data_IF_725627626668
#
_entry.id   IF_725627626668
#
_cell.length_a   1.000
_cell.length_b   1.000
_cell.length_c   1.000
_cell.angle_alpha   90.00
_cell.angle_beta   90.00
_cell.angle_gamma   90.00
#
_symmetry.space_group_name_H-M   'P 1'
#
loop_
_entity.id
_entity.type
_entity.pdbx_description
1 polymer ?
#
# COMPACT_ATOMS: atom_id res chain seq x y z
N UNK A 1 -13.81 -13.10 -0.64
CA UNK A 1 -13.68 -12.45 0.50
C UNK A 1 -13.42 -10.99 0.02
N UNK A 2 -14.84 -10.07 0.11
CA UNK A 2 -14.54 -8.63 -0.25
C UNK A 2 -14.65 -7.95 1.39
N UNK A 3 -13.19 -8.05 2.05
CA UNK A 3 -13.10 -7.14 3.84
C UNK A 3 -11.95 -6.46 3.73
N UNK A 4 -12.24 -5.70 4.29
CA UNK A 4 -11.05 -5.19 5.30
C UNK A 4 -10.80 -5.43 6.36
N UNK A 5 -10.24 -6.58 6.95
CA UNK A 5 -9.74 -7.29 7.55
C UNK A 5 -8.63 -7.00 8.30
N UNK A 6 -7.38 -6.97 7.43
CA UNK A 6 -6.60 -6.56 7.56
C UNK A 6 -6.34 -5.01 7.61
N UNK A 7 -6.97 -4.25 7.68
CA UNK A 7 -7.44 -2.97 7.94
C UNK A 7 -8.25 -2.61 9.01
N UNK A 8 -7.57 -3.17 10.33
CA UNK A 8 -8.60 -2.84 11.84
C UNK A 8 -7.96 -1.38 11.71
N UNK A 9 -8.85 -0.96 12.82
CA UNK A 9 -8.42 0.63 13.86
C UNK A 9 -7.06 -0.18 14.24
N UNK A 10 -5.97 0.40 14.23
CA UNK A 10 -4.71 0.86 15.27
C UNK A 10 -3.57 -0.39 14.03
N UNK A 11 -4.40 -1.35 13.18
CA UNK A 11 -3.20 -2.22 12.43
C UNK A 11 -2.38 -1.31 11.69
N UNK A 12 -1.09 -2.04 12.18
CA UNK A 12 0.33 -1.78 11.31
C UNK A 12 0.06 -2.12 10.19
N UNK A 13 0.17 -0.91 9.22
CA UNK A 13 0.02 -1.25 7.30
C UNK A 13 1.72 -0.61 7.07
N UNK A 14 2.51 -1.49 6.32
CA UNK A 14 3.55 -0.95 5.59
C UNK A 14 2.84 -0.53 4.29
N UNK A 15 3.69 1.00 3.52
CA UNK A 15 3.46 1.13 2.27
C UNK A 15 4.29 1.34 1.62
N UNK A 16 4.99 0.22 0.57
CA UNK A 16 6.19 0.13 -0.39
C UNK A 16 6.07 1.23 -1.56
N UNK A 17 7.07 2.18 -1.42
CA UNK A 17 7.39 2.98 -2.56
C UNK A 17 6.51 4.21 -2.26
N UNK A 18 6.98 5.94 -1.80
CA UNK A 18 6.81 6.86 -1.77
C UNK A 18 6.48 7.83 -2.51
N UNK A 19 6.24 7.28 -3.77
CA UNK A 19 6.03 8.28 -4.96
C UNK A 19 4.64 8.81 -5.25
N UNK A 20 3.87 8.88 -6.41
CA UNK A 20 2.60 9.30 -6.77
C UNK A 20 2.09 8.47 -5.94
N UNK A 21 1.68 7.13 -6.39
CA UNK A 21 1.03 5.93 -5.72
C UNK A 21 1.05 5.97 -4.45
N UNK A 22 2.31 5.91 -3.94
CA UNK A 22 2.21 5.81 -1.92
C UNK A 22 1.96 6.95 -1.64
N UNK A 23 2.10 7.96 -1.99
CA UNK A 23 0.98 9.12 -1.38
C UNK A 23 -0.29 9.20 -1.56
N UNK A 24 -1.01 8.59 -2.54
CA UNK A 24 -2.33 8.54 -2.40
C UNK A 24 -2.66 7.54 -1.52
N UNK A 25 -1.84 6.30 -1.43
CA UNK A 25 -1.95 4.98 -0.50
C UNK A 25 -2.20 5.85 0.77
N UNK A 26 -1.34 6.39 1.04
CA UNK A 26 -1.10 6.97 2.81
C UNK A 26 -2.34 8.31 3.04
N UNK A 27 -2.57 8.90 1.89
CA UNK A 27 -4.03 9.61 2.31
C UNK A 27 -5.16 8.63 2.32
N UNK A 28 -5.03 7.65 1.75
CA UNK A 28 -6.60 6.78 1.75
C UNK A 28 -6.57 5.94 2.99
N UNK A 29 -5.40 5.75 3.99
CA UNK A 29 -5.06 5.03 4.99
C UNK A 29 -5.14 5.94 5.93
N UNK A 30 -5.22 7.10 5.91
CA UNK A 30 -5.06 8.55 6.52
C UNK A 30 -6.52 8.65 7.18
N UNK A 31 -7.47 8.13 6.82
CA UNK A 31 -9.21 7.85 6.56
C UNK A 31 -9.91 6.83 7.32
N UNK A 32 -8.85 5.62 8.07
CA UNK A 32 -9.09 4.36 8.32
C UNK A 32 -8.60 4.10 9.93
N UNK A 33 -7.76 5.16 10.13
CA UNK A 33 -7.50 4.85 11.91
C UNK A 33 -6.36 3.61 11.67
N UNK A 34 -5.19 3.78 10.77
CA UNK A 34 -4.29 2.60 10.80
C UNK A 34 -3.14 3.21 11.18
N UNK A 35 -2.36 2.57 11.54
CA UNK A 35 -0.63 2.49 11.91
C UNK A 35 0.07 2.22 10.60
N UNK A 36 0.00 3.74 9.42
CA UNK A 36 0.82 3.36 8.70
C UNK A 36 2.38 4.12 8.10
N UNK A 37 3.55 2.97 7.77
CA UNK A 37 4.66 3.39 7.81
C UNK A 37 4.86 3.21 6.03
N UNK A 38 5.80 4.08 6.24
CA UNK A 38 6.20 4.26 4.77
C UNK A 38 7.70 3.62 4.54
N UNK A 39 7.69 2.57 3.66
CA UNK A 39 8.74 1.72 2.79
C UNK A 39 9.29 2.17 1.84
N UNK A 40 10.61 3.36 1.48
CA UNK A 40 11.55 3.69 0.03
C UNK A 40 12.76 3.34 0.40
N UNK A 41 13.50 3.55 -1.23
CA UNK A 41 14.80 2.89 -1.02
C UNK A 41 15.20 4.37 -0.99
N UNK A 42 14.82 5.31 -1.86
CA UNK A 42 15.52 6.73 -1.88
C UNK A 42 15.17 6.91 -0.20
N UNK A 43 16.40 7.91 0.33
CA UNK A 43 16.39 8.79 1.69
C UNK A 43 15.89 9.72 1.63
N UNK A 44 15.96 10.53 0.91
CA UNK A 44 15.31 11.70 0.90
C UNK A 44 13.59 11.41 0.72
N UNK A 45 13.35 10.43 -0.22
CA UNK A 45 11.77 10.41 -0.04
C UNK A 45 11.15 10.01 1.80
N UNK A 46 12.37 9.01 2.14
CA UNK A 46 11.81 8.80 3.69
C UNK A 46 11.71 10.10 4.67
N UNK A 47 12.89 10.58 4.27
CA UNK A 47 12.65 12.29 4.83
C UNK A 47 11.60 12.99 4.77
N UNK A 48 11.44 13.44 3.51
CA UNK A 48 10.24 13.88 3.35
C UNK A 48 8.48 13.54 4.23
N UNK A 49 8.98 12.37 4.16
CA UNK A 49 7.69 12.02 4.87
C UNK A 49 7.58 11.80 6.30
N UNK A 50 9.20 11.72 6.98
CA UNK A 50 9.09 11.84 8.26
C UNK A 50 8.93 13.03 8.78
N UNK A 51 9.10 14.09 7.64
CA UNK A 51 9.33 15.73 8.24
C UNK A 51 7.82 16.03 8.41
N UNK A 52 7.24 14.90 7.71
CA UNK A 52 5.32 15.35 7.15
C UNK A 52 4.55 14.43 8.19
N UNK A 53 5.58 13.92 9.45
CA UNK A 53 5.07 13.07 10.11
C UNK A 53 4.34 11.65 9.97
N UNK A 54 4.88 10.96 8.67
CA UNK A 54 4.48 10.16 8.06
C UNK A 54 6.24 9.08 8.63
N UNK A 55 5.65 7.73 9.48
CA UNK A 55 7.30 7.09 10.01
C UNK A 55 7.74 5.97 8.60
N UNK A 56 8.66 6.40 8.78
CA UNK A 56 9.60 6.12 7.38
C UNK A 56 10.57 5.43 7.34
N UNK A 57 10.96 3.89 6.77
CA UNK A 57 11.73 3.13 7.11
C UNK A 57 12.91 2.97 5.57
N UNK A 58 13.76 2.45 5.60
CA UNK A 58 14.17 1.25 4.30
C UNK A 58 14.10 0.28 4.69
N UNK A 59 13.64 -0.27 3.01
CA UNK A 59 13.46 -1.85 2.48
C UNK A 59 14.13 -3.24 3.46
N UNK A 60 15.50 -2.60 3.78
CA UNK A 60 16.04 -3.68 4.65
C UNK A 60 15.34 -3.42 6.37
N UNK A 61 15.22 -2.72 6.75
CA UNK A 61 14.53 -2.57 7.82
C UNK A 61 13.16 -3.14 8.25
N UNK A 62 12.26 -2.53 7.15
CA UNK A 62 10.83 -3.37 6.55
C UNK A 62 11.21 -4.87 6.37
N UNK A 63 11.81 -5.39 5.93
CA UNK A 63 11.72 -7.04 5.64
C UNK A 63 12.11 -7.30 6.47
N UNK A 64 13.34 -7.02 7.34
CA UNK A 64 13.69 -7.54 9.00
C UNK A 64 12.75 -7.79 10.27
N UNK A 65 11.63 -6.96 9.87
CA UNK A 65 10.45 -6.43 11.13
C UNK A 65 9.21 -6.92 10.06
N UNK A 66 8.96 -7.74 9.36
CA UNK A 66 7.75 -7.79 8.21
C UNK A 66 6.65 -8.19 8.70
N UNK A 67 6.98 -9.67 9.77
CA UNK A 67 6.01 -9.69 10.73
C UNK A 67 5.23 -8.81 11.41
N UNK A 68 5.95 -7.60 11.87
CA UNK A 68 5.18 -6.35 12.81
C UNK A 68 3.89 -5.84 11.88
N UNK A 69 3.66 -5.67 10.71
CA UNK A 69 2.81 -5.08 10.14
C UNK A 69 1.71 -6.67 9.87
N UNK A 70 0.25 -6.36 9.67
CA UNK A 70 -0.62 -6.33 9.35
C UNK A 70 -0.77 -6.66 7.51
N UNK A 71 -0.46 -5.56 6.72
CA UNK A 71 -0.86 -5.57 5.83
C UNK A 71 1.00 -4.88 4.97
N UNK A 72 0.66 -5.63 3.92
CA UNK A 72 1.71 -4.66 2.97
C UNK A 72 1.01 -4.04 1.74
N UNK A 73 0.69 -2.48 1.56
CA UNK A 73 0.57 -1.60 0.60
C UNK A 73 1.41 -2.03 -0.35
N UNK A 74 1.78 -2.08 -1.36
CA UNK A 74 3.07 -1.85 -2.57
C UNK A 74 2.72 -1.22 -3.63
N UNK A 75 3.40 -0.52 -4.01
CA UNK A 75 3.07 0.52 -5.78
C UNK A 75 3.49 -0.37 -6.86
N UNK A 76 3.14 0.54 -7.82
CA UNK A 76 3.47 -0.18 -9.18
C UNK A 76 4.90 0.10 -9.41
N UNK A 77 6.03 0.68 -8.81
CA UNK A 77 7.25 0.48 -8.78
C UNK A 77 8.17 -0.58 -8.31
N UNK A 78 7.62 -1.29 -7.67
CA UNK A 78 8.55 -2.11 -6.74
C UNK A 78 8.51 -3.44 -7.48
N UNK A 79 9.84 -3.87 -7.48
CA UNK A 79 9.67 -5.51 -8.26
C UNK A 79 9.42 -6.38 -7.41
N UNK A 80 8.68 -7.24 -7.93
CA UNK A 80 7.64 -8.52 -6.74
C UNK A 80 9.06 -9.07 -6.08
N UNK A 81 10.03 -9.60 -6.80
CA UNK A 81 11.23 -9.56 -6.15
C UNK A 81 12.12 -8.65 -4.48
N UNK A 82 11.35 -7.76 -4.58
CA UNK A 82 11.89 -6.85 -3.70
C UNK A 82 12.16 -7.46 -2.34
N UNK A 83 13.34 -7.60 -1.80
CA UNK A 83 13.22 -8.23 -0.23
C UNK A 83 12.33 -8.28 0.52
N UNK A 84 11.35 -6.82 0.53
CA UNK A 84 10.39 -6.63 1.59
C UNK A 84 9.04 -7.41 1.09
N UNK A 85 8.65 -7.00 -0.18
CA UNK A 85 7.98 -8.12 -0.76
C UNK A 85 8.08 -9.83 -0.95
N UNK A 86 9.31 -9.94 -0.55
CA UNK A 86 9.35 -11.48 -0.79
C UNK A 86 9.17 -11.61 0.69
N UNK A 87 9.72 -11.19 1.34
CA UNK A 87 9.57 -11.87 2.96
C UNK A 87 8.21 -11.18 3.52
N UNK A 88 7.75 -10.37 3.03
CA UNK A 88 6.24 -10.49 3.26
C UNK A 88 5.62 -11.69 2.89
N UNK A 89 5.76 -12.13 1.70
CA UNK A 89 5.05 -13.58 1.23
C UNK A 89 5.62 -14.52 1.91
N UNK A 90 7.18 -14.43 2.27
CA UNK A 90 7.19 -16.01 2.89
C UNK A 90 6.44 -15.84 4.74
N UNK A 91 6.39 -14.85 4.55
CA UNK A 91 5.65 -15.17 6.52
C UNK A 91 4.16 -14.59 6.46
N UNK A 92 3.77 -15.03 5.22
CA UNK A 92 2.20 -15.03 4.86
C UNK A 92 1.58 -13.55 5.40
N UNK A 93 2.32 -12.47 5.71
CA UNK A 93 1.85 -11.22 5.83
C UNK A 93 0.87 -10.83 3.82
N UNK A 94 -0.09 -10.35 4.53
CA UNK A 94 -1.16 -10.10 3.18
C UNK A 94 -0.43 -8.88 2.32
N UNK A 95 -0.30 -8.84 0.56
CA UNK A 95 -0.13 -7.40 0.04
C UNK A 95 -0.98 -7.48 -0.83
N UNK A 96 -1.12 -6.09 -1.08
CA UNK A 96 -2.21 -5.79 -1.68
C UNK A 96 -1.49 -4.84 -2.39
N UNK A 97 -1.83 -4.25 -4.41
CA UNK A 97 -1.81 -3.06 -4.73
C UNK A 97 -2.21 -1.73 -5.08
N UNK A 98 -1.81 -1.12 -4.55
CA UNK A 98 -2.80 0.15 -5.02
C UNK A 98 -4.43 0.56 -5.39
N UNK A 99 -4.05 -0.61 -6.35
CA UNK A 99 -5.69 -0.97 -7.24
C UNK A 99 -6.72 -1.38 -6.49
N UNK A 100 -6.37 -2.51 -5.75
CA UNK A 100 -7.18 -3.84 -4.82
C UNK A 100 -7.41 -3.28 -3.35
N UNK A 101 -6.07 -2.26 -2.71
CA UNK A 101 -6.52 -1.31 -1.59
C UNK A 101 -8.29 -0.43 -2.05
N UNK A 102 -8.09 0.56 -3.47
CA UNK A 102 -9.18 1.29 -3.86
C UNK A 102 -10.49 0.64 -3.98
N UNK A 103 -9.99 -0.97 -4.68
CA UNK A 103 -11.20 -1.90 -4.86
C UNK A 103 -12.11 -1.81 -3.95
N UNK A 104 -11.63 -2.60 -2.71
CA UNK A 104 -12.00 -3.27 -1.63
C UNK A 104 -12.05 -1.77 -0.42
N UNK A 105 -12.07 -0.94 -0.45
CA UNK A 105 -12.63 0.01 -0.13
C UNK A 105 -14.00 0.53 -0.55
N UNK A 106 -14.20 0.71 -1.79
CA UNK A 106 -14.98 1.26 -2.55
C UNK A 106 -16.07 -0.01 -2.45
N UNK A 107 -15.67 -1.10 -2.67
CA UNK A 107 -16.51 -2.21 -2.22
C UNK A 107 -17.27 -2.07 -0.95
N UNK A 108 -17.00 -1.83 0.29
CA UNK A 108 -17.50 -1.98 0.78
C UNK A 108 -18.16 -0.41 1.42
N UNK A 109 -18.38 0.28 0.56
CA UNK A 109 -18.87 1.42 0.62
C UNK A 109 -18.13 2.93 1.25
N UNK A 110 -17.11 2.37 1.24
CA UNK A 110 -16.31 3.70 2.19
C UNK A 110 -16.53 5.11 1.15
N UNK A 111 -16.46 5.57 -0.12
CA UNK A 111 -16.39 6.60 -0.72
C UNK A 111 -18.06 6.37 -0.73
N UNK A 112 -19.23 6.36 -0.25
CA UNK A 112 -20.79 5.88 -1.02
C UNK A 112 -20.78 4.80 -1.63
N UNK A 113 -22.02 4.71 -2.34
CA UNK A 113 -22.44 3.31 -2.71
C UNK A 113 -21.63 2.69 -3.82
N UNK A 114 -21.42 1.24 -3.48
CA UNK A 114 -20.43 0.89 -4.55
C UNK A 114 -20.50 0.62 -5.75
N UNK A 115 -19.24 1.43 -6.30
CA UNK A 115 -19.37 1.36 -7.71
C UNK A 115 -19.18 0.14 -8.96
N UNK A 116 -19.57 0.37 -10.16
CA UNK A 116 -18.77 -0.43 -11.00
C UNK A 116 -17.63 -0.42 -11.94
N UNK A 117 -16.90 -1.22 -11.87
CA UNK A 117 -15.44 -0.70 -12.27
C UNK A 117 -15.13 -1.27 -13.38
N UNK A 118 -14.68 -0.70 -14.35
CA UNK A 118 -14.24 -0.96 -15.62
C UNK A 118 -12.80 -1.11 -15.43
N UNK A 119 -12.14 -2.46 -15.81
CA UNK A 119 -10.30 -2.77 -15.99
C UNK A 119 -10.35 -2.58 -17.29
N UNK A 120 -9.31 -1.78 -17.64
CA UNK A 120 -8.82 -2.19 -18.82
C UNK A 120 -7.75 -1.54 -18.70
N UNK A 121 -7.01 -3.31 -19.70
CA UNK A 121 -5.13 -3.50 -19.55
C UNK A 121 -4.59 -4.01 -20.96
N UNK A 122 -3.25 -3.56 -21.34
CA UNK A 122 -2.55 -4.03 -22.29
C UNK A 122 -1.59 -3.35 -22.69
N UNK A 123 -0.46 -3.56 -23.33
CA UNK A 123 0.65 -2.88 -24.02
C UNK A 123 0.48 -1.54 -24.30
N UNK A 124 0.02 -1.31 -25.34
CA UNK A 124 -0.82 -0.28 -26.10
C UNK A 124 -2.46 -0.29 -25.80
N UNK A 125 -2.82 1.31 -26.27
CA UNK A 125 -4.16 1.79 -26.84
C UNK A 125 -5.15 2.21 -25.17
N UNK A 126 -4.64 1.61 -24.26
CA UNK A 126 -5.22 2.22 -22.67
C UNK A 126 -5.66 3.19 -23.04
N UNK A 127 -4.99 4.14 -23.10
CA UNK A 127 -5.45 5.95 -22.85
C UNK A 127 -6.26 6.35 -24.26
N UNK A 128 -7.12 5.94 -25.09
CA UNK A 128 -7.49 6.08 -26.17
C UNK A 128 -8.91 5.23 -26.11
N UNK A 129 -9.02 4.22 -25.26
CA UNK A 129 -10.29 3.28 -25.57
C UNK A 129 -10.98 4.05 -24.20
#
# INVERSE_FOLDING_TARGET
MTGLHPLAPGAPVLVAGGGVSGRSVLAALGTLDVAATLCDDDPATRQRHADAGTPAVSPSSAAANITDYALVVTSPGFRPTAPVLAAAAAAGVPIWGDVELAWRLDAVGHYGPARRWLAVTGTNGKTTT
#
